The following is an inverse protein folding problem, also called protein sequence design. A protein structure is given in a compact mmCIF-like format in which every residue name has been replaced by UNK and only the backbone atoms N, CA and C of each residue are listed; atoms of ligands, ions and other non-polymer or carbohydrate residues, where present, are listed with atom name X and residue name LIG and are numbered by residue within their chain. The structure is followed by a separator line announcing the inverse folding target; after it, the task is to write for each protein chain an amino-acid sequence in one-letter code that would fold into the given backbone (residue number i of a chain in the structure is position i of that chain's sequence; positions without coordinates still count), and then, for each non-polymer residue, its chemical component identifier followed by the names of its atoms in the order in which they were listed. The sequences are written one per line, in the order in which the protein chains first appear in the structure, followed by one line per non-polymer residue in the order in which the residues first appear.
data_IF_239286889096
#
_entry.id   IF_239286889096
#
_cell.length_a   1.000
_cell.length_b   1.000
_cell.length_c   1.000
_cell.angle_alpha   90.00
_cell.angle_beta   90.00
_cell.angle_gamma   90.00
#
_symmetry.space_group_name_H-M   'P 1'
#
loop_
_entity.id
_entity.type
_entity.pdbx_description
1 polymer ?
#
# COMPACT_ATOMS: atom_id res chain seq x y z
N UNK A 1 -4.94 4.86 8.61
CA UNK A 1 -5.26 3.43 9.79
C UNK A 1 -4.12 3.88 10.66
N UNK A 2 -3.25 3.36 10.22
CA UNK A 2 -1.94 3.24 11.45
C UNK A 2 -1.78 3.81 12.57
N UNK A 3 -2.28 5.33 12.22
CA UNK A 3 -2.58 6.19 13.65
C UNK A 3 -3.56 6.83 13.97
N UNK A 4 -4.67 6.55 13.79
CA UNK A 4 -5.84 6.96 14.36
C UNK A 4 -6.16 6.79 15.69
N UNK A 5 -6.62 7.40 16.59
CA UNK A 5 -6.91 7.52 18.01
C UNK A 5 -7.62 6.18 18.49
N UNK A 6 -7.69 5.18 19.11
CA UNK A 6 -7.84 3.74 19.78
C UNK A 6 -9.44 4.44 19.99
N UNK A 7 -10.28 4.06 19.08
CA UNK A 7 -12.13 4.57 19.63
C UNK A 7 -12.45 5.02 18.99
N UNK A 8 -11.36 5.61 17.65
CA UNK A 8 -12.15 6.93 16.81
C UNK A 8 -12.95 6.45 15.67
N UNK A 9 -12.61 5.28 15.40
CA UNK A 9 -13.01 4.54 14.01
C UNK A 9 -14.86 3.69 14.31
N UNK A 10 -14.47 3.69 15.55
CA UNK A 10 -15.91 2.86 16.03
C UNK A 10 -17.28 3.77 15.78
N UNK A 11 -16.93 5.10 16.63
CA UNK A 11 -17.76 6.27 15.52
C UNK A 11 -18.70 5.79 13.95
N UNK A 12 -18.08 5.50 13.47
CA UNK A 12 -18.12 5.25 11.80
C UNK A 12 -18.81 3.81 11.93
N UNK A 13 -18.93 3.25 13.00
CA UNK A 13 -19.34 1.15 12.70
C UNK A 13 -21.27 1.67 12.34
N UNK A 14 -21.86 2.56 13.00
CA UNK A 14 -23.26 2.34 12.52
C UNK A 14 -23.60 3.16 11.08
N UNK A 15 -22.73 3.21 10.22
CA UNK A 15 -22.33 3.91 9.04
C UNK A 15 -22.09 3.09 7.83
N UNK A 16 -20.90 1.54 8.77
CA UNK A 16 -20.88 0.61 7.78
C UNK A 16 -21.60 -0.53 7.65
N UNK A 17 -22.21 -0.82 9.09
CA UNK A 17 -23.25 -1.36 9.42
C UNK A 17 -24.44 -1.86 8.77
N UNK A 18 -25.28 -2.83 8.96
CA UNK A 18 -26.35 -2.87 8.61
C UNK A 18 -27.61 -1.63 8.67
N UNK A 19 -27.30 -0.92 9.08
CA UNK A 19 -28.12 -0.31 9.94
C UNK A 19 -27.71 0.96 8.98
N UNK A 20 -28.45 1.46 7.81
CA UNK A 20 -28.24 2.10 6.46
C UNK A 20 -29.11 3.46 6.72
N UNK A 21 -29.64 3.67 8.24
CA UNK A 21 -30.35 4.86 8.12
C UNK A 21 -29.99 5.29 9.54
N UNK A 22 -29.09 6.73 9.67
CA UNK A 22 -28.46 7.05 10.85
C UNK A 22 -28.58 8.46 10.72
N UNK A 23 -29.42 8.74 12.09
CA UNK A 23 -29.48 10.06 11.93
C UNK A 23 -30.88 10.81 10.85
N UNK A 24 -31.40 9.69 10.17
CA UNK A 24 -32.44 10.29 9.01
C UNK A 24 -31.50 10.13 7.98
N UNK A 25 -30.74 9.89 7.54
CA UNK A 25 -30.22 10.06 6.26
C UNK A 25 -29.54 8.52 6.12
N UNK A 26 -29.75 8.30 4.31
CA UNK A 26 -29.45 6.92 3.95
C UNK A 26 -27.82 6.59 3.61
N UNK A 27 -27.08 6.02 4.10
CA UNK A 27 -25.80 5.79 4.16
C UNK A 27 -25.21 4.63 2.65
N UNK A 28 -26.25 4.18 2.11
CA UNK A 28 -26.11 3.08 1.24
C UNK A 28 -25.59 3.50 -0.14
N UNK A 29 -25.49 4.23 -0.49
CA UNK A 29 -24.26 5.55 -1.31
C UNK A 29 -23.31 5.80 -1.17
N UNK A 30 -23.09 5.85 0.28
CA UNK A 30 -21.90 6.48 0.57
C UNK A 30 -20.85 5.06 0.44
N UNK A 31 -18.88 5.80 -0.16
CA UNK A 31 -18.30 4.75 -0.09
C UNK A 31 -17.09 5.02 1.02
N UNK A 32 -16.87 4.43 1.55
CA UNK A 32 -15.47 4.56 2.71
C UNK A 32 -13.94 3.76 2.28
N UNK A 33 -12.99 4.88 2.04
CA UNK A 33 -11.92 3.90 1.68
C UNK A 33 -10.91 4.72 2.75
N UNK A 34 -10.08 2.47 3.22
CA UNK A 34 -9.45 3.04 4.57
C UNK A 34 -8.17 2.84 3.73
N UNK A 35 -7.14 3.42 3.82
CA UNK A 35 -5.99 3.00 3.55
C UNK A 35 -4.49 3.32 4.77
N UNK A 36 -4.03 2.21 4.96
CA UNK A 36 -3.15 1.65 5.66
C UNK A 36 -1.63 0.97 5.51
N UNK A 37 -1.11 1.33 6.14
CA UNK A 37 0.60 0.33 5.81
C UNK A 37 1.15 -0.49 6.44
N UNK A 38 -0.54 -0.98 7.41
CA UNK A 38 -0.07 -2.63 8.23
C UNK A 38 -0.56 -3.25 7.41
N UNK A 39 0.53 -4.64 7.89
CA UNK A 39 0.36 -5.82 6.61
C UNK A 39 1.84 -5.52 5.62
N UNK A 40 1.98 -5.10 5.45
CA UNK A 40 3.20 -4.55 4.32
C UNK A 40 4.69 -5.07 4.45
N UNK A 41 4.73 -5.31 5.49
CA UNK A 41 5.78 -6.10 5.66
C UNK A 41 5.46 -7.76 5.82
N UNK A 42 4.62 -8.39 5.75
CA UNK A 42 4.09 -9.38 5.43
C UNK A 42 3.88 -9.48 3.98
N UNK A 43 3.40 -8.04 3.33
CA UNK A 43 3.03 -8.47 1.81
C UNK A 43 4.47 -8.54 1.09
N UNK A 44 5.61 -7.47 1.70
CA UNK A 44 6.84 -7.31 1.09
C UNK A 44 7.23 -9.25 1.26
N UNK A 45 7.58 -9.78 2.49
CA UNK A 45 7.39 -11.27 2.60
C UNK A 45 6.90 -12.21 1.39
N UNK A 46 5.68 -11.67 1.11
CA UNK A 46 5.08 -12.76 0.24
C UNK A 46 5.66 -12.76 -1.38
N UNK A 47 6.26 -11.11 -1.66
CA UNK A 47 6.30 -10.52 -2.61
C UNK A 47 7.62 -11.40 -3.07
N UNK A 48 8.47 -11.25 -1.95
CA UNK A 48 9.78 -11.85 -1.92
C UNK A 48 10.15 -13.57 -2.12
N UNK A 49 9.15 -14.17 -1.66
CA UNK A 49 9.15 -15.46 -1.34
C UNK A 49 8.69 -15.82 -2.82
N UNK A 50 7.60 -15.43 -3.55
CA UNK A 50 7.35 -15.74 -4.81
C UNK A 50 8.08 -15.42 -5.68
N UNK A 51 9.24 -14.22 -5.57
CA UNK A 51 10.26 -14.22 -6.75
C UNK A 51 11.56 -15.04 -6.48
N UNK A 52 11.67 -15.66 -5.12
CA UNK A 52 12.86 -16.40 -4.50
C UNK A 52 12.28 -17.92 -5.51
N UNK A 53 10.93 -18.32 -5.43
CA UNK A 53 10.30 -19.06 -5.66
C UNK A 53 9.78 -19.17 -7.32
N UNK A 54 10.52 -18.30 -7.82
CA UNK A 54 10.68 -17.48 -9.39
C UNK A 54 9.24 -17.83 -10.17
N UNK A 55 8.22 -17.32 -9.23
CA UNK A 55 6.75 -16.75 -9.52
C UNK A 55 6.74 -15.40 -9.83
N UNK A 56 6.11 -15.29 -10.85
CA UNK A 56 5.91 -13.71 -11.26
C UNK A 56 4.81 -13.21 -10.28
N UNK A 57 5.39 -11.76 -10.51
CA UNK A 57 4.69 -11.15 -9.78
C UNK A 57 2.75 -11.00 -9.31
N UNK A 58 2.76 -11.41 -10.72
CA UNK A 58 1.00 -11.38 -11.50
C UNK A 58 0.37 -12.64 -11.24
N UNK A 59 1.12 -13.40 -10.43
CA UNK A 59 0.81 -14.91 -9.96
C UNK A 59 0.47 -14.67 -8.48
N UNK A 60 0.36 -13.74 -7.60
CA UNK A 60 0.74 -13.90 -5.94
C UNK A 60 -1.32 -13.58 -6.18
N UNK A 61 -1.41 -14.26 -5.45
CA UNK A 61 -3.03 -14.24 -5.43
C UNK A 61 -3.64 -13.42 -4.07
N UNK A 62 -4.84 -12.83 -4.36
CA UNK A 62 -5.28 -12.49 -2.95
C UNK A 62 -5.60 -13.17 -1.55
N UNK A 63 -5.82 -14.55 -1.98
CA UNK A 63 -5.61 -15.69 -0.80
C UNK A 63 -4.58 -15.69 -0.08
N UNK A 64 -3.52 -15.14 -0.93
CA UNK A 64 -2.02 -15.22 -0.17
C UNK A 64 -1.91 -14.43 0.89
N UNK A 65 -2.63 -13.31 0.38
CA UNK A 65 -2.66 -11.88 0.79
C UNK A 65 -3.36 -11.92 2.30
N UNK A 66 -4.84 -11.65 2.01
CA UNK A 66 -5.60 -11.50 2.80
C UNK A 66 -5.16 -12.39 4.06
N UNK A 67 -4.89 -13.51 4.57
CA UNK A 67 -4.77 -14.14 5.54
C UNK A 67 -3.59 -13.07 6.78
N UNK A 68 -2.77 -12.88 6.09
CA UNK A 68 -1.17 -12.48 6.96
C UNK A 68 -1.26 -10.63 7.02
N UNK A 69 -2.24 -10.12 6.50
CA UNK A 69 -2.86 -8.80 6.23
C UNK A 69 -3.73 -8.81 7.78
N UNK A 70 -4.87 -9.75 7.62
CA UNK A 70 -5.86 -10.00 8.27
C UNK A 70 -5.27 -9.97 9.99
N UNK A 71 -3.87 -11.02 9.95
CA UNK A 71 -3.14 -11.29 10.87
C UNK A 71 -1.97 -10.05 11.48
N UNK A 72 -1.83 -9.40 10.42
CA UNK A 72 -1.15 -8.43 10.85
C UNK A 72 -1.94 -6.48 11.54
N UNK A 73 -3.18 -6.71 11.01
CA UNK A 73 -4.28 -5.87 11.88
C UNK A 73 -4.44 -6.37 13.05
N UNK A 74 -4.87 -7.80 13.43
CA UNK A 74 -5.32 -8.00 14.68
C UNK A 74 -3.47 -8.01 15.61
N UNK A 75 -2.40 -8.19 15.09
CA UNK A 75 -1.53 -8.22 16.13
C UNK A 75 -1.40 -6.99 16.24
N UNK A 76 -1.10 -5.63 15.91
CA UNK A 76 -1.04 -4.20 16.22
C UNK A 76 -2.14 -3.58 17.18
N UNK A 77 -1.74 -4.06 18.46
CA UNK A 77 -3.01 -2.98 19.09
C UNK A 77 -3.25 -1.44 18.98
N UNK A 78 -2.29 -0.78 18.08
CA UNK A 78 -2.55 0.56 17.68
C UNK A 78 -3.00 0.81 16.47
N UNK A 79 -3.77 -0.22 15.77
CA UNK A 79 -3.82 -0.17 14.75
C UNK A 79 -5.60 0.49 14.95
N UNK A 80 -6.24 1.50 14.05
CA UNK A 80 -7.69 1.65 14.14
C UNK A 80 -8.50 0.82 14.16
N UNK A 81 -8.31 -0.36 13.74
CA UNK A 81 -9.48 -1.69 13.47
C UNK A 81 -9.34 -2.49 14.82
N UNK A 82 -8.03 -2.23 15.73
CA UNK A 82 -7.97 -3.44 16.96
C UNK A 82 -9.41 -3.21 17.78
N UNK A 83 -9.84 -4.16 17.87
CA UNK A 83 -10.69 -4.45 18.80
C UNK A 83 -11.99 -3.32 18.65
N UNK A 84 -12.05 -2.46 17.46
CA UNK A 84 -13.45 -1.63 16.92
C UNK A 84 -14.47 -2.63 16.25
N UNK A 85 -14.65 -4.04 16.52
CA UNK A 85 -15.63 -5.02 15.54
C UNK A 85 -16.00 -4.61 13.92
N UNK A 86 -14.67 -4.20 14.06
CA UNK A 86 -14.63 -3.92 11.84
C UNK A 86 -14.49 -5.18 11.18
N UNK A 87 -13.57 -5.63 12.21
CA UNK A 87 -12.85 -6.74 11.36
C UNK A 87 -14.16 -8.21 12.03
N UNK A 88 -14.44 -8.29 13.17
CA UNK A 88 -15.14 -9.36 13.13
C UNK A 88 -16.36 -9.16 13.24
N UNK A 89 -17.29 -8.19 12.86
CA UNK A 89 -18.48 -8.23 11.90
C UNK A 89 -18.55 -7.82 10.06
N UNK A 90 -16.98 -8.29 9.87
CA UNK A 90 -16.51 -8.22 8.35
C UNK A 90 -17.23 -6.88 7.51
N UNK A 91 -16.68 -5.77 8.31
CA UNK A 91 -17.43 -4.53 7.77
C UNK A 91 -16.54 -3.87 6.59
N UNK A 92 -15.72 -4.27 6.12
CA UNK A 92 -14.85 -4.88 5.00
C UNK A 92 -15.62 -5.48 3.68
N UNK A 93 -16.19 -4.95 3.19
CA UNK A 93 -16.50 -5.36 1.17
C UNK A 93 -15.50 -5.83 0.74
N UNK A 94 -13.94 -5.27 0.39
CA UNK A 94 -13.23 -5.38 -0.39
C UNK A 94 -11.59 -5.08 0.64
N UNK A 95 -10.56 -6.21 0.22
CA UNK A 95 -9.34 -5.57 0.87
C UNK A 95 -8.89 -5.71 0.00
N UNK A 96 -7.88 -4.49 -0.57
CA UNK A 96 -7.39 -4.19 -1.74
C UNK A 96 -5.31 -4.42 -1.43
N UNK A 97 -4.67 -5.08 -1.39
CA UNK A 97 -3.30 -5.07 -1.34
C UNK A 97 -2.85 -4.23 -2.04
N UNK A 98 -1.50 -4.43 -1.76
CA UNK A 98 -0.71 -2.76 -2.67
C UNK A 98 0.82 -3.76 -2.24
N UNK A 99 1.43 -4.29 -3.88
CA UNK A 99 2.24 -5.06 -3.44
C UNK A 99 3.91 -4.22 -4.04
N UNK A 100 5.05 -4.18 -3.21
CA UNK A 100 6.11 -3.44 -3.55
C UNK A 100 6.46 -3.12 -4.80
N UNK A 101 7.16 -1.98 -4.72
CA UNK A 101 7.67 -1.51 -6.53
C UNK A 101 8.47 -2.28 -7.00
N UNK A 102 8.90 -3.21 -7.44
CA UNK A 102 10.29 -3.41 -8.49
C UNK A 102 10.80 -1.79 -8.99
N UNK A 103 12.23 -2.10 -9.42
CA UNK A 103 13.04 -1.48 -10.06
C UNK A 103 12.67 -1.19 -11.48
N UNK A 104 11.89 -1.44 -12.41
CA UNK A 104 10.70 -1.14 -14.11
C UNK A 104 9.97 -0.30 -12.97
N UNK A 105 9.40 -0.85 -12.05
CA UNK A 105 8.35 0.30 -12.07
C UNK A 105 8.97 1.71 -11.12
N UNK A 106 9.40 1.90 -10.78
CA UNK A 106 10.35 3.25 -10.52
C UNK A 106 10.93 3.64 -11.89
N UNK A 107 11.23 3.13 -12.37
CA UNK A 107 11.92 3.73 -13.77
C UNK A 107 10.41 4.45 -14.36
N UNK A 108 9.39 3.45 -14.52
CA UNK A 108 7.98 4.18 -14.63
C UNK A 108 7.65 5.72 -14.23
N UNK A 109 7.83 5.48 -13.05
CA UNK A 109 7.51 6.74 -11.95
C UNK A 109 8.08 7.73 -12.54
N UNK A 110 9.82 7.08 -12.77
CA UNK A 110 10.36 8.83 -13.46
C UNK A 110 10.19 8.90 -14.44
N UNK A 111 10.21 8.39 -15.33
CA UNK A 111 9.34 8.58 -16.95
C UNK A 111 8.02 9.46 -16.62
N UNK A 112 7.22 9.45 -16.31
CA UNK A 112 6.18 10.04 -15.60
C UNK A 112 5.88 11.07 -15.11
N UNK A 113 7.03 11.33 -14.32
CA UNK A 113 7.40 12.48 -13.67
C UNK A 113 7.86 13.50 -14.73
N UNK A 114 9.27 13.14 -15.07
CA UNK A 114 9.87 13.61 -16.16
C UNK A 114 9.01 14.66 -17.38
N UNK A 115 7.69 13.61 -17.84
CA UNK A 115 6.47 13.81 -19.08
C UNK A 115 5.97 14.61 -18.30
N UNK A 116 5.66 15.31 -17.13
CA UNK A 116 4.70 16.15 -16.32
C UNK A 116 5.72 17.17 -16.41
N UNK A 117 7.08 17.52 -16.21
CA UNK A 117 7.44 18.39 -15.99
C UNK A 117 8.12 18.97 -17.31
N UNK A 118 7.44 18.44 -18.36
CA UNK A 118 7.82 18.98 -20.00
C UNK A 118 9.00 18.23 -19.95
N UNK A 119 9.91 17.32 -19.47
CA UNK A 119 11.19 17.38 -19.66
C UNK A 119 11.91 15.86 -20.89
N UNK A 120 12.65 15.92 -21.37
CA UNK A 120 12.48 14.76 -22.23
C UNK A 120 13.42 14.16 -21.34
N UNK A 121 13.11 12.57 -21.37
CA UNK A 121 13.68 11.28 -21.15
C UNK A 121 15.51 11.19 -20.95
N UNK A 122 16.19 11.28 -20.21
CA UNK A 122 17.78 11.28 -20.70
C UNK A 122 17.81 9.72 -19.77
N UNK A 123 18.28 8.38 -20.23
CA UNK A 123 18.86 7.84 -19.56
C UNK A 123 19.85 8.16 -18.34
N UNK A 124 20.79 8.72 -18.74
CA UNK A 124 21.62 9.36 -17.54
C UNK A 124 20.91 9.46 -16.09
N UNK A 125 19.68 10.28 -16.48
CA UNK A 125 18.64 11.04 -15.14
C UNK A 125 17.99 9.59 -14.94
N UNK A 126 17.60 8.67 -15.76
CA UNK A 126 16.80 7.58 -15.49
C UNK A 126 17.59 6.73 -14.76
N UNK A 127 19.15 6.34 -15.10
CA UNK A 127 20.25 5.41 -14.43
C UNK A 127 20.57 6.52 -13.06
N UNK A 128 20.73 7.60 -12.66
CA UNK A 128 21.36 8.23 -11.27
C UNK A 128 19.94 7.81 -10.57
N UNK A 129 18.33 8.59 -10.55
CA UNK A 129 17.51 8.27 -9.58
C UNK A 129 17.65 7.05 -9.53
N UNK A 130 17.52 5.86 -10.50
CA UNK A 130 17.60 4.23 -10.05
C UNK A 130 18.68 4.28 -9.22
N UNK A 131 19.94 4.87 -9.64
CA UNK A 131 21.04 4.10 -8.28
C UNK A 131 20.99 4.91 -6.87
N UNK A 132 20.32 6.32 -7.31
CA UNK A 132 20.29 6.88 -5.50
C UNK A 132 19.25 6.08 -4.80
N UNK A 133 18.51 5.68 -5.80
CA UNK A 133 16.55 4.89 -4.78
C UNK A 133 17.56 3.48 -4.08
N UNK A 134 16.94 3.86 -2.67
CA UNK A 134 17.06 2.51 -1.86
C UNK A 134 15.90 1.22 -2.03
N UNK A 135 16.81 -0.07 -2.48
CA UNK A 135 16.25 -0.88 -2.69
C UNK A 135 16.29 -1.93 -1.73
N UNK A 136 15.58 -2.88 -1.21
CA UNK A 136 15.52 -4.18 -0.58
C UNK A 136 15.00 -5.48 -1.22
N UNK A 137 15.36 -6.62 -0.39
CA UNK A 137 16.96 -6.99 0.43
C UNK A 137 18.30 -6.61 -0.28
N UNK A 138 18.98 -6.11 0.76
CA UNK A 138 19.79 -5.52 0.50
C UNK A 138 20.95 -6.11 -0.86
N UNK A 139 20.79 -7.46 -0.26
CA UNK A 139 21.59 -8.18 -1.50
C UNK A 139 21.34 -8.54 -3.11
N UNK A 140 19.80 -8.76 -2.84
CA UNK A 140 18.94 -8.47 -4.50
C UNK A 140 19.09 -7.32 -4.73
N UNK A 141 18.51 -6.22 -4.49
CA UNK A 141 18.11 -5.06 -4.73
C UNK A 141 17.28 -4.96 -5.35
N UNK A 142 15.96 -5.73 -4.92
CA UNK A 142 14.66 -5.58 -5.71
C UNK A 142 13.13 -4.61 -5.73
N UNK A 143 13.18 -4.61 -4.60
CA UNK A 143 12.21 -3.55 -4.70
C UNK A 143 12.04 -2.58 -3.91
N UNK A 144 11.73 -1.64 -3.99
CA UNK A 144 12.31 0.15 -3.70
C UNK A 144 11.53 0.12 -2.24
N UNK A 145 12.27 0.88 -1.04
CA UNK A 145 11.99 0.88 -0.13
C UNK A 145 10.97 2.10 0.23
N UNK A 146 11.06 3.42 -0.48
CA UNK A 146 9.51 3.92 -0.17
C UNK A 146 9.08 4.59 -1.77
N UNK A 147 8.94 3.11 -2.14
CA UNK A 147 8.25 3.14 -3.93
C UNK A 147 8.86 4.10 -4.18
N UNK A 148 7.83 4.86 -5.07
CA UNK A 148 8.24 5.88 -6.13
C UNK A 148 8.27 7.50 -5.09
N UNK A 149 7.19 7.37 -3.97
CA UNK A 149 7.64 8.41 -3.33
C UNK A 149 8.72 9.70 -3.08
N UNK A 150 9.86 9.15 -3.43
CA UNK A 150 11.01 10.21 -3.34
C UNK A 150 11.58 10.74 -4.73
N UNK A 151 10.85 10.31 -6.01
CA UNK A 151 11.25 10.31 -7.38
C UNK A 151 12.02 11.37 -7.75
N UNK A 152 10.11 12.53 -7.30
CA UNK A 152 10.48 14.03 -7.93
C UNK A 152 11.73 14.39 -7.28
N UNK A 153 11.60 14.26 -5.91
CA UNK A 153 12.67 15.52 -5.66
C UNK A 153 14.27 14.76 -5.54
N UNK A 154 14.38 13.60 -6.07
CA UNK A 154 15.72 12.93 -6.97
C UNK A 154 15.78 13.31 -8.17
N UNK A 155 14.80 13.43 -8.83
CA UNK A 155 14.86 14.13 -10.39
C UNK A 155 15.26 15.76 -9.96
N UNK A 156 14.81 15.94 -8.81
CA UNK A 156 15.36 17.46 -8.76
C UNK A 156 16.86 18.00 -8.30
N UNK A 157 17.44 16.98 -8.01
CA UNK A 157 18.84 16.86 -7.28
C UNK A 157 20.03 16.50 -8.30
N UNK A 158 19.35 15.38 -9.34
CA UNK A 158 19.78 15.04 -10.26
C UNK A 158 19.82 16.38 -11.42
N UNK A 159 18.91 17.03 -11.64
CA UNK A 159 18.66 17.91 -12.78
C UNK A 159 19.39 19.60 -12.57
#
# INVERSE_FOLDING_TARGET
MDKLAPGLIEVLLPFLGSSWVVFGTNYRKAIFIFISNTGGEQINQVALEAWRGRRDREEIRLQELEPVISQAVLDNPHHGFWRSGIMEERLLDVLVPFLPLQRHHVRHCVLNELAQLGLEPREEVLQAVLESTTFFPEEEQLFSSNGCKTVASRIAFVL
#
